data_IF_819945608115
#
_entry.id   IF_819945608115
#
_cell.length_a   1.000
_cell.length_b   1.000
_cell.length_c   1.000
_cell.angle_alpha   90.00
_cell.angle_beta   90.00
_cell.angle_gamma   90.00
#
_symmetry.space_group_name_H-M   'P 1'
#
loop_
_entity.id
_entity.type
_entity.pdbx_description
1 polymer ?
#
# COMPACT_ATOMS: atom_id res chain seq x y z
N UNK A 1 -20.30 -1.01 -7.29
CA UNK A 1 -20.02 0.45 -6.66
C UNK A 1 -18.60 1.01 -6.87
N UNK A 2 -18.52 1.89 -6.72
CA UNK A 2 -16.79 2.52 -6.16
C UNK A 2 -16.33 2.93 -5.59
N UNK A 3 -14.94 2.80 -4.96
CA UNK A 3 -14.75 3.37 -3.90
C UNK A 3 -14.17 4.60 -3.60
N UNK A 4 -14.02 5.04 -2.31
CA UNK A 4 -13.67 6.32 -2.12
C UNK A 4 -12.12 6.11 -1.89
N UNK A 5 -10.75 6.52 -2.43
CA UNK A 5 -9.74 6.48 -2.65
C UNK A 5 -8.93 7.77 -2.34
N UNK A 6 -7.96 7.47 -0.98
CA UNK A 6 -6.89 8.20 -0.65
C UNK A 6 -5.35 8.06 -1.35
N UNK A 7 -4.88 8.58 -2.27
CA UNK A 7 -3.77 8.08 -3.24
C UNK A 7 -2.65 8.91 -2.53
N UNK A 8 -1.17 8.27 -1.67
CA UNK A 8 -0.61 9.02 -1.23
C UNK A 8 1.07 8.90 -1.57
N UNK A 9 1.51 9.78 -1.73
CA UNK A 9 3.11 9.50 -1.60
C UNK A 9 4.20 10.88 -0.72
N UNK A 10 5.39 11.02 -1.18
CA UNK A 10 5.90 11.79 -0.69
C UNK A 10 6.33 13.07 -1.79
N UNK A 11 6.71 14.35 -1.46
CA UNK A 11 6.90 15.70 -2.64
C UNK A 11 6.61 16.07 -3.74
N UNK A 12 6.32 17.24 -4.38
CA UNK A 12 5.66 17.82 -4.62
C UNK A 12 5.67 17.45 -5.81
N UNK A 13 6.49 16.95 -6.87
CA UNK A 13 6.32 16.11 -8.12
C UNK A 13 5.33 15.09 -8.22
N UNK A 14 5.63 14.24 -7.27
CA UNK A 14 4.30 13.07 -7.21
C UNK A 14 3.41 13.51 -6.86
N UNK A 15 3.02 14.81 -6.32
CA UNK A 15 1.76 15.40 -6.10
C UNK A 15 0.83 15.52 -7.24
N UNK A 16 1.88 16.61 -7.67
CA UNK A 16 1.31 17.33 -9.28
C UNK A 16 1.36 16.34 -9.90
N UNK A 17 1.85 15.04 -10.50
CA UNK A 17 1.71 14.02 -11.40
C UNK A 17 0.47 12.96 -10.94
N UNK A 18 0.44 13.02 -9.75
CA UNK A 18 -0.77 11.66 -9.31
C UNK A 18 -2.03 12.63 -9.09
N UNK A 19 -2.37 13.76 -8.72
CA UNK A 19 -3.53 14.92 -9.07
C UNK A 19 -3.69 15.46 -10.81
N UNK A 20 -2.63 14.94 -11.47
CA UNK A 20 -2.61 15.36 -12.68
C UNK A 20 -3.51 13.94 -13.63
N UNK A 21 -2.89 12.64 -13.04
CA UNK A 21 -3.48 11.34 -13.16
C UNK A 21 -4.66 11.08 -12.63
N UNK A 22 -5.42 11.72 -11.78
CA UNK A 22 -7.15 12.16 -10.80
C UNK A 22 -7.73 12.19 -11.80
N UNK A 23 -7.08 13.77 -12.18
CA UNK A 23 -7.76 14.59 -13.14
C UNK A 23 -8.57 13.67 -14.31
N UNK A 24 -7.29 13.03 -14.93
CA UNK A 24 -7.23 12.48 -16.42
C UNK A 24 -8.31 11.32 -16.50
N UNK A 25 -8.45 10.81 -15.38
CA UNK A 25 -9.10 9.66 -15.14
C UNK A 25 -10.88 10.12 -14.65
N UNK A 26 -11.10 11.64 -14.22
CA UNK A 26 -12.13 11.55 -13.50
C UNK A 26 -13.46 11.43 -14.13
N UNK A 27 -13.71 11.56 -15.32
CA UNK A 27 -14.77 10.58 -15.78
C UNK A 27 -14.86 9.00 -15.69
N UNK A 28 -13.84 8.41 -15.39
CA UNK A 28 -13.51 7.00 -15.38
C UNK A 28 -14.17 6.57 -13.99
N UNK A 29 -13.79 7.24 -12.91
CA UNK A 29 -13.84 7.05 -11.86
C UNK A 29 -15.47 7.49 -11.11
N UNK A 30 -15.80 8.87 -12.04
CA UNK A 30 -17.37 9.22 -12.04
C UNK A 30 -18.08 7.93 -12.77
N UNK A 31 -17.95 7.31 -13.61
CA UNK A 31 -18.30 6.25 -14.07
C UNK A 31 -18.96 5.20 -13.29
N UNK A 32 -17.68 4.64 -12.36
CA UNK A 32 -17.42 3.83 -11.66
C UNK A 32 -18.11 3.97 -10.56
N UNK A 33 -18.70 5.35 -10.13
CA UNK A 33 -18.91 5.78 -8.83
C UNK A 33 -18.12 5.76 -7.64
N UNK A 34 -17.47 6.29 -8.03
CA UNK A 34 -16.57 6.21 -7.10
C UNK A 34 -15.28 7.94 -7.22
N UNK A 35 -13.95 7.64 -5.70
CA UNK A 35 -13.65 9.17 -6.17
C UNK A 35 -12.38 9.11 -5.84
N UNK A 36 -11.58 9.88 -6.19
CA UNK A 36 -10.25 9.23 -5.88
C UNK A 36 -9.18 10.75 -5.26
N UNK A 37 -8.52 10.87 -4.57
CA UNK A 37 -8.34 12.44 -3.55
C UNK A 37 -6.91 11.62 -3.37
N UNK A 38 -5.76 13.15 -3.00
CA UNK A 38 -4.78 12.92 -3.18
C UNK A 38 -4.06 13.35 -1.70
N UNK A 39 -3.16 12.86 -0.70
CA UNK A 39 -2.52 13.86 0.52
C UNK A 39 -0.90 13.46 0.76
N UNK A 40 -0.41 13.82 0.84
CA UNK A 40 1.09 13.88 1.36
C UNK A 40 1.32 12.84 2.66
N UNK A 41 2.00 11.48 2.05
CA UNK A 41 2.23 11.40 3.17
C UNK A 41 3.83 10.68 3.47
N UNK A 42 4.31 10.96 4.29
CA UNK A 42 6.08 10.84 4.78
C UNK A 42 5.96 9.50 5.81
N UNK A 43 6.42 8.20 5.18
CA UNK A 43 6.30 7.35 6.04
C UNK A 43 7.56 7.59 7.57
N UNK A 44 7.94 8.50 7.47
CA UNK A 44 9.12 8.99 8.30
C UNK A 44 8.51 9.63 9.19
N UNK A 45 7.25 10.30 8.99
CA UNK A 45 6.52 11.43 9.83
C UNK A 45 5.10 11.38 9.45
N UNK A 46 4.87 10.10 9.90
CA UNK A 46 3.64 10.14 10.56
C UNK A 46 2.23 10.72 10.60
N UNK A 47 1.53 11.18 10.76
CA UNK A 47 0.58 12.65 11.29
C UNK A 47 -0.17 11.33 11.89
N UNK A 48 -1.11 12.11 12.53
CA UNK A 48 -1.88 11.80 13.83
C UNK A 48 -2.92 10.82 13.06
N UNK A 49 -2.96 9.94 13.11
CA UNK A 49 -4.24 8.68 12.78
C UNK A 49 -5.36 8.92 12.80
N UNK A 50 -5.98 9.65 13.61
CA UNK A 50 -7.57 9.58 13.81
C UNK A 50 -8.10 10.60 12.87
N UNK A 51 -7.46 11.52 11.96
CA UNK A 51 -8.07 12.19 10.97
C UNK A 51 -8.41 11.55 9.53
N UNK A 52 -7.88 10.33 9.91
CA UNK A 52 -7.97 9.54 8.52
C UNK A 52 -9.26 8.68 8.53
N UNK A 53 -10.15 8.80 9.60
CA UNK A 53 -11.30 7.66 9.61
C UNK A 53 -10.62 5.80 9.46
N UNK A 54 -11.61 5.37 8.46
CA UNK A 54 -11.60 4.00 8.86
C UNK A 54 -10.78 3.33 7.12
N UNK A 55 -10.16 2.44 6.94
CA UNK A 55 -9.47 2.18 5.48
C UNK A 55 -10.12 0.68 5.45
N UNK A 56 -11.31 0.11 4.62
CA UNK A 56 -11.03 -0.89 4.41
C UNK A 56 -10.58 -1.87 3.58
N UNK A 57 -9.83 -0.75 2.86
CA UNK A 57 -8.10 -1.41 2.34
C UNK A 57 -7.27 -0.70 2.10
N UNK A 58 -5.69 -1.12 2.46
CA UNK A 58 -4.94 -0.26 2.15
C UNK A 58 -3.83 -0.95 1.10
N UNK A 59 -3.20 -0.66 0.31
CA UNK A 59 -3.07 -1.17 -0.79
C UNK A 59 -1.48 -0.07 -1.04
N UNK A 60 -0.42 -0.87 -1.22
CA UNK A 60 0.63 -0.57 -2.01
C UNK A 60 1.65 -1.66 -3.29
N UNK A 61 2.52 -0.59 -4.22
CA UNK A 61 2.88 -1.49 -5.18
C UNK A 61 4.25 -1.00 -5.30
N UNK A 62 5.31 -2.06 -5.17
CA UNK A 62 6.24 -1.78 -5.67
C UNK A 62 7.17 -0.94 -4.78
N UNK A 63 6.42 -0.50 -3.65
CA UNK A 63 7.33 0.35 -2.74
C UNK A 63 8.71 -0.39 -2.00
N UNK A 64 9.16 -1.47 -1.79
CA UNK A 64 10.28 -2.06 -1.17
C UNK A 64 11.42 -1.57 -2.33
N UNK A 65 12.27 -1.18 -2.26
CA UNK A 65 13.38 -1.59 -3.01
C UNK A 65 14.42 -1.03 -2.67
N UNK A 66 14.46 -1.06 -1.32
CA UNK A 66 15.84 -0.61 -0.46
C UNK A 66 15.33 -0.97 0.91
N UNK A 67 16.32 -1.37 1.20
CA UNK A 67 15.89 -2.08 3.08
C UNK A 67 15.75 -1.00 4.04
N UNK A 68 16.54 0.63 3.90
CA UNK A 68 15.98 1.13 4.67
C UNK A 68 14.99 1.99 4.05
N UNK A 69 13.91 1.35 3.24
CA UNK A 69 12.65 2.11 3.48
C UNK A 69 11.89 0.61 4.06
N UNK A 70 12.00 -0.82 4.57
CA UNK A 70 11.24 -2.06 5.07
C UNK A 70 10.39 -1.19 6.35
N UNK A 71 11.65 -0.90 7.46
CA UNK A 71 10.96 -0.33 8.47
C UNK A 71 9.86 0.63 8.50
N UNK A 72 10.24 1.83 7.79
CA UNK A 72 9.17 3.11 7.45
C UNK A 72 7.94 2.64 6.89
N UNK A 73 7.93 1.95 5.87
CA UNK A 73 7.28 1.09 5.34
C UNK A 73 5.93 0.66 6.01
N UNK A 74 6.13 -0.32 6.44
CA UNK A 74 5.88 -1.06 7.87
C UNK A 74 5.01 -0.43 8.67
N UNK A 75 5.57 0.55 9.71
CA UNK A 75 5.05 1.76 10.59
C UNK A 75 4.50 2.49 9.96
N UNK A 76 3.93 2.55 8.37
CA UNK A 76 3.16 3.79 7.64
C UNK A 76 2.17 2.58 7.74
N UNK A 77 2.12 0.97 6.99
CA UNK A 77 0.90 0.62 6.95
C UNK A 77 0.19 0.03 8.43
N UNK A 78 1.10 -0.22 9.53
CA UNK A 78 0.45 -0.51 10.69
C UNK A 78 -0.44 1.02 11.10
N UNK A 79 0.34 1.99 11.10
CA UNK A 79 -0.79 3.46 11.16
C UNK A 79 -1.73 3.28 10.51
N UNK A 80 -1.68 2.93 9.32
CA UNK A 80 -2.91 2.88 8.07
C UNK A 80 -4.27 2.02 8.99
N UNK A 81 -3.66 0.76 9.09
CA UNK A 81 -4.04 -0.21 9.88
C UNK A 81 -4.67 -0.24 11.40
N UNK A 82 -4.50 0.84 12.02
CA UNK A 82 -4.46 0.74 13.45
C UNK A 82 -6.04 1.82 13.39
N UNK A 83 -6.31 2.50 12.56
CA UNK A 83 -7.62 2.85 12.14
C UNK A 83 -8.94 1.48 12.90
N UNK A 84 -10.39 2.24 13.54
CA UNK A 84 -11.48 1.05 13.87
C UNK A 84 -11.30 0.33 12.54
N UNK A 85 -11.61 -0.91 12.58
CA UNK A 85 -12.44 -1.75 11.59
C UNK A 85 -11.44 -2.46 10.29
N UNK A 86 -10.33 -2.18 9.98
CA UNK A 86 -9.17 -2.36 8.84
C UNK A 86 -9.82 -3.69 8.45
N UNK A 87 -9.92 -3.69 6.82
CA UNK A 87 -10.72 -5.42 6.83
C UNK A 87 -9.46 -5.82 5.80
N UNK A 88 -8.50 -5.11 5.29
CA UNK A 88 -7.42 -6.16 4.50
C UNK A 88 -6.32 -5.10 4.23
N UNK A 89 -4.95 -5.63 4.08
CA UNK A 89 -4.35 -4.78 3.60
C UNK A 89 -2.90 -5.67 2.53
N UNK A 90 -2.76 -5.46 1.04
CA UNK A 90 -2.75 -5.79 0.11
C UNK A 90 -1.87 -4.92 -0.65
N UNK A 91 -0.05 -6.20 -0.47
CA UNK A 91 1.25 -5.43 -0.84
C UNK A 91 1.33 -6.06 -2.33
N UNK A 92 1.52 -5.58 -3.41
CA UNK A 92 2.59 -5.89 -3.90
C UNK A 92 3.98 -5.65 -3.99
N UNK A 93 4.74 -6.75 -4.53
CA UNK A 93 6.48 -6.04 -4.50
C UNK A 93 6.99 -7.17 -5.54
N UNK A 94 8.27 -6.66 -5.85
CA UNK A 94 9.08 -7.45 -6.84
C UNK A 94 10.37 -7.87 -6.16
N UNK A 95 10.43 -8.67 -6.04
CA UNK A 95 11.42 -9.41 -5.42
C UNK A 95 13.09 -8.76 -6.44
N UNK A 96 13.89 -7.84 -5.79
CA UNK A 96 15.16 -7.62 -6.47
C UNK A 96 16.20 -7.69 -5.64
N UNK A 97 16.42 -8.19 -4.41
CA UNK A 97 17.49 -8.45 -3.87
C UNK A 97 16.74 -9.70 -2.51
N UNK A 98 18.07 -10.67 -2.25
CA UNK A 98 16.92 -11.18 -0.88
C UNK A 98 17.40 -10.40 0.65
N UNK A 99 17.79 -9.68 0.82
CA UNK A 99 17.92 -9.12 1.74
C UNK A 99 16.89 -8.06 2.39
N UNK A 100 16.16 -7.26 1.52
CA UNK A 100 15.21 -6.31 1.55
C UNK A 100 13.87 -7.73 2.18
N UNK A 101 14.16 -8.63 1.32
CA UNK A 101 12.49 -9.56 1.05
C UNK A 101 12.74 -10.26 2.76
N UNK A 102 14.09 -10.90 2.84
CA UNK A 102 14.26 -11.26 4.30
C UNK A 102 14.40 -10.08 5.67
N UNK A 103 14.79 -9.16 5.31
CA UNK A 103 13.98 -8.17 6.49
C UNK A 103 12.71 -7.31 5.92
N UNK A 104 12.03 -7.55 5.03
CA UNK A 104 10.41 -7.20 5.20
C UNK A 104 10.14 -8.31 6.11
N UNK A 105 9.87 -9.58 6.00
CA UNK A 105 9.79 -10.66 6.71
C UNK A 105 9.94 -10.75 8.06
N UNK A 106 11.12 -10.66 8.35
CA UNK A 106 11.93 -10.60 9.93
C UNK A 106 10.92 -8.64 10.85
N UNK A 107 10.77 -7.97 10.10
CA UNK A 107 10.02 -6.99 10.24
C UNK A 107 8.32 -6.81 10.37
N UNK A 108 7.97 -7.49 10.19
CA UNK A 108 6.30 -7.76 9.86
C UNK A 108 6.12 -8.02 11.09
N UNK A 109 6.41 -8.46 12.24
CA UNK A 109 5.80 -9.40 13.45
C UNK A 109 6.21 -7.98 15.03
N UNK A 110 7.33 -7.65 15.07
CA UNK A 110 7.90 -6.35 15.47
C UNK A 110 6.69 -5.10 15.51
N UNK A 111 6.73 -5.05 13.97
CA UNK A 111 5.29 -3.88 13.54
C UNK A 111 3.99 -4.59 13.83
N UNK A 112 3.88 -5.60 14.61
CA UNK A 112 2.24 -6.08 14.68
C UNK A 112 1.47 -6.47 13.33
N UNK A 113 2.20 -7.05 12.40
CA UNK A 113 1.89 -7.75 11.17
C UNK A 113 2.04 -8.96 10.76
N UNK A 114 1.47 -9.81 9.77
CA UNK A 114 2.12 -10.81 9.67
C UNK A 114 1.30 -11.54 8.37
N UNK A 115 2.16 -12.08 7.27
CA UNK A 115 1.93 -12.09 6.32
C UNK A 115 0.53 -13.33 5.62
N UNK A 116 -0.56 -13.55 5.76
CA UNK A 116 -1.70 -14.14 5.72
C UNK A 116 -1.74 -15.08 4.78
N UNK A 117 -1.44 -14.37 3.51
CA UNK A 117 -1.47 -15.24 2.02
C UNK A 117 -0.19 -14.83 1.07
N UNK A 118 0.43 -15.10 0.74
CA UNK A 118 1.14 -14.57 -0.48
C UNK A 118 1.13 -15.86 -2.07
N UNK A 119 0.77 -14.70 -2.71
CA UNK A 119 0.04 -14.82 -4.12
C UNK A 119 1.27 -15.13 -5.00
N UNK A 120 1.97 -15.48 -6.01
CA UNK A 120 2.52 -15.30 -7.02
C UNK A 120 1.95 -14.46 -8.09
N UNK A 121 2.05 -13.60 -8.19
CA UNK A 121 1.60 -12.51 -9.79
C UNK A 121 1.14 -13.24 -10.58
N UNK A 122 1.75 -14.01 -10.88
CA UNK A 122 1.15 -15.15 -12.43
C UNK A 122 0.23 -15.82 -12.25
N UNK A 123 -0.33 -16.47 -10.75
CA UNK A 123 -0.79 -16.86 -10.03
C UNK A 123 -2.30 -15.63 -10.17
N UNK A 124 -2.16 -14.35 -9.84
CA UNK A 124 -3.62 -13.45 -10.01
C UNK A 124 -3.29 -13.00 -11.01
N UNK A 125 -2.71 -12.82 -11.59
CA UNK A 125 -2.92 -11.96 -13.30
C UNK A 125 -2.64 -12.97 -14.26
N UNK A 126 -2.62 -13.73 -14.28
CA UNK A 126 -2.19 -14.51 -15.68
C UNK A 126 -1.47 -14.40 -16.47
N UNK A 127 -1.44 -13.88 -18.07
CA UNK A 127 -0.26 -12.97 -18.60
C UNK A 127 -0.15 -12.09 -18.30
N UNK A 128 -0.41 -11.19 -17.65
CA UNK A 128 -0.08 -9.47 -17.38
C UNK A 128 0.74 -9.86 -15.88
N UNK A 129 0.89 -11.36 -15.24
CA UNK A 129 1.98 -11.58 -13.73
C UNK A 129 3.23 -11.28 -14.43
N UNK A 130 4.22 -11.42 -13.29
CA UNK A 130 5.70 -11.49 -13.73
C UNK A 130 6.89 -12.32 -12.45
N UNK A 131 7.07 -13.27 -12.55
CA UNK A 131 7.66 -14.30 -12.00
C UNK A 131 8.26 -13.92 -10.06
N UNK A 132 9.06 -12.43 -10.66
CA UNK A 132 9.57 -12.11 -9.41
C UNK A 132 8.55 -11.03 -8.80
N UNK A 133 7.42 -10.65 -9.22
CA UNK A 133 6.41 -9.89 -8.58
C UNK A 133 5.06 -10.90 -7.66
N UNK A 134 5.86 -10.70 -6.29
CA UNK A 134 4.56 -11.08 -5.39
C UNK A 134 3.46 -10.62 -4.35
N UNK A 135 2.32 -11.08 -4.40
CA UNK A 135 1.03 -10.16 -3.96
C UNK A 135 1.03 -10.93 -2.90
N UNK A 136 1.33 -9.89 -1.44
CA UNK A 136 0.91 -10.47 -0.25
C UNK A 136 -0.36 -9.75 0.99
N UNK A 137 -1.03 -10.38 1.51
CA UNK A 137 -1.88 -9.97 2.60
C UNK A 137 -1.57 -10.44 3.45
N UNK A 138 -1.52 -9.00 4.18
CA UNK A 138 -0.83 -8.76 5.39
C UNK A 138 -2.12 -8.25 6.62
N UNK A 139 -2.01 -9.70 7.77
CA UNK A 139 -3.28 -8.69 8.76
C UNK A 139 -2.85 -8.59 9.75
N UNK A 140 -3.47 -7.91 11.21
CA UNK A 140 -2.84 -7.27 12.64
C UNK A 140 -2.76 -8.95 12.99
N UNK A 141 -1.62 -8.76 13.98
CA UNK A 141 -1.46 -9.68 14.71
C UNK A 141 -2.54 -9.20 15.93
N UNK A 142 -3.03 -10.04 16.75
CA UNK A 142 -3.73 -10.07 17.91
C UNK A 142 -3.01 -9.78 19.15
#
# INVERSE_FOLDING_TARGET
MGNEVLLTDIGDLQASLTQGNITQNQASLAAAGGAASYGSLDWRRLPERGQYGYFDLVFAGDVIWHESLVEPFLKAVAWAASGPGVGEVILSHKVRDQESVLLFRQMLAPNGLQISKEVPSEQALGQDGHPAVHVYHLKRVA
#
